data_IF_154715761032
#
_entry.id   IF_154715761032
#
_cell.length_a   1.000
_cell.length_b   1.000
_cell.length_c   1.000
_cell.angle_alpha   90.00
_cell.angle_beta   90.00
_cell.angle_gamma   90.00
#
_symmetry.space_group_name_H-M   'P 1'
#
loop_
_entity.id
_entity.type
_entity.pdbx_description
1 polymer ?
#
# COMPACT_ATOMS: atom_id res chain seq x y z
N UNK A 1 -3.08 4.49 -27.27
CA UNK A 1 -3.86 4.80 -26.29
C UNK A 1 -3.07 5.64 -25.15
N UNK A 2 -3.47 6.08 -24.29
CA UNK A 2 -3.22 6.64 -22.94
C UNK A 2 -3.51 6.03 -21.77
N UNK A 3 -2.90 5.30 -21.57
CA UNK A 3 -3.63 3.97 -20.20
C UNK A 3 -2.98 4.18 -19.26
N UNK A 4 -4.12 4.14 -18.17
CA UNK A 4 -3.40 5.03 -17.08
C UNK A 4 -3.10 3.71 -16.32
N UNK A 5 -1.53 3.64 -15.83
CA UNK A 5 -0.75 2.64 -14.87
C UNK A 5 -0.76 2.40 -13.54
N UNK A 6 -1.19 1.62 -12.83
CA UNK A 6 -1.21 1.71 -11.51
C UNK A 6 0.06 0.59 -11.22
N UNK A 7 0.75 1.03 -9.87
CA UNK A 7 1.77 0.22 -9.40
C UNK A 7 0.97 0.34 -7.89
N UNK A 8 0.90 -1.61 -8.13
CA UNK A 8 0.82 -1.95 -6.37
C UNK A 8 1.58 -2.42 -5.84
N UNK A 9 2.05 -2.19 -3.99
CA UNK A 9 2.48 -3.19 -3.65
C UNK A 9 1.88 -3.94 -2.56
N UNK A 10 2.67 -5.08 -2.25
CA UNK A 10 2.12 -5.90 -0.94
C UNK A 10 2.68 -5.86 0.13
N UNK A 11 4.39 -4.98 -0.02
CA UNK A 11 5.58 -5.54 0.63
C UNK A 11 5.06 -4.76 2.03
N UNK A 12 3.75 -4.10 2.23
CA UNK A 12 3.48 -3.70 4.11
C UNK A 12 2.97 -5.45 4.74
N UNK A 13 2.90 -6.29 4.37
CA UNK A 13 2.12 -7.26 4.92
C UNK A 13 3.24 -8.86 4.55
N UNK A 14 3.65 -8.68 3.31
CA UNK A 14 4.44 -9.56 2.84
C UNK A 14 5.62 -10.18 3.47
N UNK A 15 5.16 -11.50 3.67
CA UNK A 15 6.95 -11.99 4.69
C UNK A 15 7.59 -12.84 4.33
N UNK A 16 7.19 -12.92 2.81
CA UNK A 16 8.31 -13.92 1.72
C UNK A 16 9.19 -13.10 0.73
N UNK A 17 9.99 -13.05 0.31
CA UNK A 17 10.49 -12.71 -1.40
C UNK A 17 10.67 -14.19 -1.83
N UNK A 18 10.60 -14.26 -3.52
CA UNK A 18 11.14 -15.01 -4.14
C UNK A 18 12.80 -15.23 -4.05
N UNK A 19 13.76 -14.21 -4.27
CA UNK A 19 14.60 -13.90 -4.21
C UNK A 19 15.37 -12.45 -3.47
N UNK A 20 16.87 -12.66 -4.04
CA UNK A 20 17.45 -11.28 -3.41
C UNK A 20 18.00 -10.76 -4.23
N UNK A 21 17.51 -10.68 -5.53
CA UNK A 21 17.26 -9.95 -6.91
C UNK A 21 17.58 -7.95 -6.64
N UNK A 22 17.39 -7.37 -5.90
CA UNK A 22 16.95 -6.22 -5.82
C UNK A 22 17.65 -6.13 -4.42
N UNK A 23 18.23 -4.65 -4.66
CA UNK A 23 19.32 -4.34 -3.12
C UNK A 23 18.20 -3.86 -2.44
N UNK A 24 16.98 -3.13 -2.91
CA UNK A 24 16.03 -2.31 -2.47
C UNK A 24 15.51 -3.16 -1.39
N UNK A 25 15.45 -4.07 -1.72
CA UNK A 25 14.87 -5.26 -0.61
C UNK A 25 15.78 -6.03 0.59
N UNK A 26 17.23 -5.88 0.86
CA UNK A 26 17.89 -6.47 1.51
C UNK A 26 18.02 -5.91 3.13
N UNK A 27 17.39 -4.87 3.31
CA UNK A 27 17.51 -4.00 4.63
C UNK A 27 15.93 -5.10 5.65
N UNK A 28 15.24 -5.20 4.11
CA UNK A 28 14.32 -6.35 4.98
C UNK A 28 14.30 -8.02 5.09
N UNK A 29 15.50 -8.03 4.15
CA UNK A 29 15.24 -9.64 4.24
C UNK A 29 15.91 -9.99 6.15
N UNK A 30 15.11 -11.04 6.39
CA UNK A 30 15.55 -11.58 7.83
C UNK A 30 16.66 -12.59 8.05
N UNK A 31 17.31 -13.70 6.81
CA UNK A 31 18.21 -14.47 6.71
C UNK A 31 17.78 -15.31 6.62
N UNK A 32 16.18 -16.04 7.26
CA UNK A 32 15.64 -17.41 7.25
C UNK A 32 15.31 -17.77 5.53
N UNK A 33 15.40 -18.54 5.47
CA UNK A 33 15.07 -19.31 4.28
C UNK A 33 13.45 -20.82 4.39
N UNK A 34 12.41 -20.60 3.70
CA UNK A 34 11.71 -21.80 3.55
C UNK A 34 12.22 -22.97 2.83
N UNK A 35 11.64 -24.14 3.33
CA UNK A 35 11.67 -24.82 2.54
C UNK A 35 11.49 -25.22 0.98
N UNK A 36 11.07 -24.77 0.10
CA UNK A 36 10.83 -23.99 -1.16
C UNK A 36 11.56 -23.21 -1.47
N UNK A 37 12.44 -22.19 -0.56
CA UNK A 37 13.67 -21.57 -1.23
C UNK A 37 13.13 -20.56 -1.21
N UNK A 38 12.19 -19.66 -0.52
CA UNK A 38 11.96 -18.73 -0.48
C UNK A 38 12.43 -17.66 0.92
N UNK A 39 12.11 -16.31 0.62
CA UNK A 39 13.19 -16.05 1.53
C UNK A 39 12.48 -15.40 2.59
N UNK A 40 12.99 -15.00 3.79
CA UNK A 40 12.30 -14.60 4.94
C UNK A 40 12.25 -13.12 4.54
N UNK A 41 11.09 -12.09 4.65
CA UNK A 41 11.16 -10.53 4.33
C UNK A 41 10.01 -10.15 5.83
N UNK A 42 10.64 -9.13 6.07
CA UNK A 42 10.38 -8.19 7.48
C UNK A 42 8.80 -7.64 7.03
N UNK A 43 9.15 -7.27 5.88
CA UNK A 43 7.66 -6.14 5.15
C UNK A 43 7.49 -4.99 6.55
N UNK A 44 6.30 -4.47 6.22
CA UNK A 44 6.21 -3.15 6.55
C UNK A 44 5.59 -2.21 6.09
N UNK A 45 5.38 -0.94 6.21
CA UNK A 45 5.29 0.08 5.85
C UNK A 45 6.19 1.19 5.51
N UNK A 46 7.74 0.74 5.70
CA UNK A 46 9.18 1.23 5.30
C UNK A 46 9.16 0.40 3.67
N UNK A 47 9.29 -1.07 3.87
CA UNK A 47 9.12 -1.67 2.57
C UNK A 47 8.69 -1.26 1.92
N UNK A 48 7.05 -0.99 1.95
CA UNK A 48 6.24 -0.62 0.99
C UNK A 48 6.30 0.59 0.57
N UNK A 49 7.03 1.78 1.21
CA UNK A 49 7.92 2.97 1.00
C UNK A 49 8.84 2.95 -0.33
N UNK A 50 9.65 1.79 0.28
CA UNK A 50 10.57 1.80 -0.65
C UNK A 50 10.26 0.76 -2.10
N UNK A 51 9.36 0.06 -2.12
CA UNK A 51 8.94 -0.60 -3.43
C UNK A 51 8.51 0.98 -4.42
N UNK A 52 7.29 1.73 -3.38
CA UNK A 52 6.63 2.83 -3.73
C UNK A 52 7.42 3.70 -4.42
N UNK A 53 8.50 3.94 -3.91
CA UNK A 53 10.13 5.31 -4.62
C UNK A 53 10.01 4.13 -5.97
N UNK A 54 10.35 2.99 -5.62
CA UNK A 54 11.04 2.66 -6.82
C UNK A 54 10.35 2.73 -8.48
N UNK A 55 9.04 2.38 -7.88
CA UNK A 55 7.59 2.13 -8.75
C UNK A 55 7.15 3.41 -9.24
N UNK A 56 7.54 4.68 -8.72
CA UNK A 56 6.98 6.14 -8.65
C UNK A 56 7.57 6.75 -10.20
N UNK A 57 8.57 6.58 -10.89
CA UNK A 57 8.80 6.53 -11.77
C UNK A 57 8.26 6.05 -12.95
N UNK A 58 7.35 5.52 -12.60
CA UNK A 58 7.27 4.20 -13.69
C UNK A 58 5.29 3.93 -14.04
N UNK A 59 4.63 4.68 -13.09
CA UNK A 59 3.26 4.32 -13.34
C UNK A 59 2.81 6.00 -12.44
N UNK A 60 1.71 6.14 -13.29
CA UNK A 60 0.75 7.16 -13.00
C UNK A 60 0.02 7.07 -11.52
N UNK A 61 -0.19 6.30 -10.68
CA UNK A 61 -0.04 5.92 -9.36
C UNK A 61 0.20 5.09 -8.55
N UNK A 62 0.29 5.18 -7.21
CA UNK A 62 0.90 4.23 -6.73
C UNK A 62 -0.12 3.18 -5.64
N UNK A 63 -0.21 2.00 -4.96
CA UNK A 63 -1.21 1.61 -4.12
C UNK A 63 -0.29 0.74 -3.42
N UNK A 64 -0.81 1.11 -2.11
CA UNK A 64 0.10 0.26 -0.97
C UNK A 64 -1.28 -0.50 -0.48
N UNK A 65 -1.16 -2.14 -0.92
CA UNK A 65 -1.74 -2.68 -0.30
C UNK A 65 -2.15 -2.89 1.64
N UNK A 66 -3.21 -2.46 2.14
CA UNK A 66 -2.96 -2.37 3.64
C UNK A 66 -3.96 -3.40 3.93
N UNK A 67 -3.74 -4.44 5.82
CA UNK A 67 -4.83 -4.91 6.04
C UNK A 67 -5.80 -4.59 6.76
N UNK A 68 -5.72 -3.16 7.16
CA UNK A 68 -6.72 -2.36 7.90
C UNK A 68 -6.82 -1.14 7.79
N UNK A 69 -7.95 -0.25 7.81
CA UNK A 69 -8.39 1.05 7.37
C UNK A 69 -7.53 1.84 8.76
N UNK A 70 -6.59 2.44 8.25
CA UNK A 70 -5.33 3.25 8.94
C UNK A 70 -5.47 4.80 8.28
N UNK A 71 -5.76 5.98 8.77
CA UNK A 71 -5.24 7.16 8.46
C UNK A 71 -4.11 7.54 8.70
N UNK A 72 -3.29 7.05 10.01
CA UNK A 72 -2.26 7.13 10.11
C UNK A 72 -1.14 6.51 8.93
N UNK A 73 -0.79 5.40 9.14
CA UNK A 73 -0.21 4.61 8.01
C UNK A 73 -0.28 5.18 6.29
N UNK A 74 -1.67 4.97 5.91
CA UNK A 74 -2.06 5.86 4.91
C UNK A 74 -1.03 7.52 4.72
N UNK A 75 -1.27 8.33 6.13
CA UNK A 75 -0.58 9.38 5.58
C UNK A 75 1.34 9.63 5.37
N UNK A 76 1.69 8.47 6.38
CA UNK A 76 2.75 7.95 6.67
C UNK A 76 3.80 7.65 5.50
N UNK A 77 2.67 6.60 4.43
CA UNK A 77 2.80 6.14 3.19
C UNK A 77 3.04 7.71 2.06
N UNK A 78 2.26 8.28 1.96
CA UNK A 78 1.55 9.54 1.00
C UNK A 78 2.64 10.77 1.18
N UNK A 79 2.92 10.66 2.34
CA UNK A 79 4.21 11.79 2.94
C UNK A 79 5.49 11.60 2.23
N UNK A 80 5.87 10.39 2.57
CA UNK A 80 7.23 9.62 2.05
C UNK A 80 7.26 9.73 0.33
N UNK A 81 5.95 9.18 0.00
CA UNK A 81 6.18 9.47 -1.49
C UNK A 81 6.23 10.88 -2.12
N UNK A 82 5.56 11.79 -1.47
CA UNK A 82 5.17 13.42 -2.01
C UNK A 82 6.29 13.71 -1.17
N UNK A 83 7.42 13.55 -0.40
CA UNK A 83 8.89 14.35 -0.46
C UNK A 83 9.48 14.18 -1.73
N UNK A 84 9.58 12.52 -2.30
CA UNK A 84 10.36 12.64 -3.19
C UNK A 84 9.94 12.71 -4.74
N UNK A 85 8.52 12.73 -5.03
CA UNK A 85 7.34 12.92 -6.13
C UNK A 85 6.25 13.74 -5.77
N UNK A 86 6.67 14.47 -5.48
CA UNK A 86 5.31 15.98 -5.13
C UNK A 86 4.24 15.92 -5.90
N UNK A 87 3.08 15.87 -5.46
CA UNK A 87 1.88 15.44 -6.41
C UNK A 87 1.62 13.93 -7.09
N UNK A 88 2.42 13.18 -6.67
CA UNK A 88 2.16 11.71 -7.37
C UNK A 88 0.90 10.49 -6.83
N UNK A 89 0.38 10.47 -7.97
CA UNK A 89 -1.17 10.20 -7.62
C UNK A 89 -1.15 9.19 -6.57
N UNK A 90 -1.93 8.82 -5.82
CA UNK A 90 -2.29 7.46 -5.03
C UNK A 90 -3.72 7.07 -4.98
N UNK A 91 -3.46 5.43 -4.99
CA UNK A 91 -4.57 4.87 -4.69
C UNK A 91 -4.77 3.80 -3.90
N UNK A 92 -6.27 3.71 -3.39
CA UNK A 92 -6.46 3.16 -1.75
C UNK A 92 -7.78 2.26 -2.02
N UNK A 93 -7.67 0.63 -1.74
CA UNK A 93 -8.50 -0.11 -1.57
C UNK A 93 -9.33 0.07 -0.05
N UNK A 94 -10.33 0.57 -0.03
CA UNK A 94 -11.35 0.48 0.74
C UNK A 94 -12.23 -1.00 1.30
N UNK A 95 -11.26 -1.70 1.68
CA UNK A 95 -11.69 -3.21 1.85
C UNK A 95 -12.74 -3.56 2.29
N UNK A 96 -13.58 -4.50 1.51
CA UNK A 96 -14.56 -4.81 2.54
C UNK A 96 -14.48 -6.42 3.20
N UNK A 97 -13.20 -6.69 3.43
CA UNK A 97 -12.62 -7.50 4.21
C UNK A 97 -12.46 -6.70 5.98
N UNK A 98 -12.37 -5.12 6.02
CA UNK A 98 -12.04 -4.71 6.94
C UNK A 98 -13.19 -5.07 8.25
N UNK A 99 -13.03 -4.90 9.49
CA UNK A 99 -14.01 -4.82 10.14
C UNK A 99 -14.27 -2.95 10.71
N UNK A 100 -14.69 -3.06 9.78
CA UNK A 100 -14.87 -1.22 9.98
C UNK A 100 -15.31 -0.66 11.45
N UNK A 101 -16.52 -0.94 11.97
CA UNK A 101 -17.00 -0.71 13.04
C UNK A 101 -16.37 -1.37 14.32
N UNK A 102 -15.43 -1.98 14.12
CA UNK A 102 -14.81 -2.68 15.01
C UNK A 102 -13.54 -1.98 15.35
N UNK A 103 -12.72 -1.54 14.42
CA UNK A 103 -11.40 -0.68 13.85
C UNK A 103 -11.89 0.86 14.01
N UNK A 104 -12.84 0.94 13.49
CA UNK A 104 -12.80 2.67 13.72
C UNK A 104 -14.57 3.31 14.11
N UNK A 105 -14.76 4.62 15.05
CA UNK A 105 -15.98 5.19 14.81
C UNK A 105 -16.84 5.46 14.03
N UNK A 106 -17.75 5.77 13.80
CA UNK A 106 -18.77 6.15 12.51
C UNK A 106 -18.30 7.45 12.49
N UNK A 107 -18.16 8.80 12.92
CA UNK A 107 -17.45 10.01 12.50
C UNK A 107 -16.28 9.51 11.43
N UNK A 108 -15.56 8.81 12.07
CA UNK A 108 -13.69 8.54 11.27
C UNK A 108 -14.37 7.52 9.93
N UNK A 109 -15.10 6.84 10.14
CA UNK A 109 -15.53 5.90 8.99
C UNK A 109 -16.41 6.91 7.73
N UNK A 110 -16.81 8.34 8.14
CA UNK A 110 -18.08 8.73 7.14
C UNK A 110 -16.75 9.94 6.73
N UNK A 111 -15.79 10.09 7.38
CA UNK A 111 -14.88 10.83 6.50
C UNK A 111 -13.83 10.56 6.00
N UNK A 112 -13.35 8.87 6.39
CA UNK A 112 -12.14 8.21 6.18
C UNK A 112 -11.60 8.53 4.24
N UNK A 113 -12.73 8.65 3.08
CA UNK A 113 -12.39 9.14 2.08
C UNK A 113 -11.99 10.10 1.62
N UNK A 114 -12.17 11.15 2.12
CA UNK A 114 -12.47 12.48 2.44
C UNK A 114 -10.68 12.77 2.86
N UNK A 115 -10.55 12.60 4.04
CA UNK A 115 -9.45 12.37 4.66
C UNK A 115 -8.08 11.67 3.78
N UNK A 116 -8.45 10.68 3.28
CA UNK A 116 -7.49 9.95 2.31
C UNK A 116 -7.34 10.97 0.71
N UNK A 117 -8.34 11.84 0.54
CA UNK A 117 -8.64 12.77 -0.41
C UNK A 117 -7.36 13.48 -0.58
N UNK A 118 -7.39 14.20 0.65
CA UNK A 118 -6.69 15.55 1.24
C UNK A 118 -5.08 15.18 1.01
N UNK A 119 -4.82 13.33 1.55
CA UNK A 119 -3.43 13.41 1.44
C UNK A 119 -2.72 12.69 0.20
N UNK A 120 -3.98 12.95 -0.81
CA UNK A 120 -3.28 12.45 -2.81
C UNK A 120 -4.27 11.72 -2.88
N UNK A 121 -4.49 10.46 -2.07
CA UNK A 121 -5.43 9.57 -2.67
C UNK A 121 -6.83 9.55 -3.49
N UNK A 122 -6.23 9.60 -4.80
CA UNK A 122 -7.27 10.23 -6.32
C UNK A 122 -8.29 9.16 -6.59
N UNK A 123 -7.58 8.19 -6.64
CA UNK A 123 -8.61 6.85 -6.44
C UNK A 123 -8.80 5.80 -5.70
N UNK A 124 -9.91 5.87 -5.37
CA UNK A 124 -10.63 5.00 -3.88
C UNK A 124 -11.52 4.06 -4.43
N UNK A 125 -11.87 3.01 -4.33
CA UNK A 125 -12.29 1.69 -4.37
C UNK A 125 -13.04 0.53 -3.15
N UNK A 126 -13.69 0.01 -3.38
CA UNK A 126 -13.92 -0.78 -2.52
C UNK A 126 -14.08 -2.37 -3.69
N UNK A 127 -12.98 -3.48 -3.67
CA UNK A 127 -12.77 -4.62 -4.50
C UNK A 127 -13.67 -5.10 -4.75
N UNK A 128 -14.67 -5.45 -3.38
CA UNK A 128 -15.63 -6.84 -3.22
C UNK A 128 -17.18 -6.33 -3.05
N UNK A 129 -17.53 -4.70 -3.66
CA UNK A 129 -18.40 -4.46 -3.40
C UNK A 129 -20.17 -5.02 -4.09
N UNK A 130 -19.42 -5.42 -5.18
CA UNK A 130 -20.58 -6.15 -5.93
C UNK A 130 -21.04 -7.56 -5.73
N UNK A 131 -19.76 -8.13 -4.97
CA UNK A 131 -19.67 -9.62 -4.46
C UNK A 131 -20.82 -9.39 -3.06
N UNK A 132 -21.29 -8.53 -1.96
CA UNK A 132 -21.31 -8.56 -0.85
C UNK A 132 -23.11 -7.93 -1.27
N UNK A 133 -23.47 -6.98 -2.20
CA UNK A 133 -24.65 -6.32 -2.75
C UNK A 133 -26.02 -7.29 -2.74
#
# INVERSE_FOLDING_TARGET
VPTVLIARTDANSARLVTAAADAHDEPFLTGERTRDGFLGYRGGIEAAITRGLVYARYADLLWCETSEPNLDEARVFADAIHDKFPGKMLAYNCSPSFNWKGKLDTATIAKFQQELGAMGYKFQFVTLAGFHA
#
